data_IF_637511518518
#
_entry.id   IF_637511518518
#
_cell.length_a   1.000
_cell.length_b   1.000
_cell.length_c   1.000
_cell.angle_alpha   90.00
_cell.angle_beta   90.00
_cell.angle_gamma   90.00
#
_symmetry.space_group_name_H-M   'P 1'
#
loop_
_entity.id
_entity.type
_entity.pdbx_description
1 polymer ?
#
# COMPACT_ATOMS: atom_id res chain seq x y z
N UNK A 1 -16.38 19.59 6.66
CA UNK A 1 -16.43 18.06 6.52
C UNK A 1 -14.82 17.87 6.27
N UNK A 2 -13.94 17.55 7.55
CA UNK A 2 -12.63 17.13 7.22
C UNK A 2 -12.93 16.08 6.34
N UNK A 3 -12.11 15.82 5.42
CA UNK A 3 -11.65 14.86 4.69
C UNK A 3 -10.56 14.19 5.62
N UNK A 4 -10.35 12.88 5.88
CA UNK A 4 -9.36 12.05 6.18
C UNK A 4 -8.84 11.72 4.85
N UNK A 5 -8.14 12.55 4.15
CA UNK A 5 -7.59 12.29 3.04
C UNK A 5 -6.57 11.35 2.64
N UNK A 6 -5.95 10.91 4.23
CA UNK A 6 -4.57 9.74 4.22
C UNK A 6 -4.74 9.03 5.08
N UNK A 7 -6.17 8.17 5.52
CA UNK A 7 -6.49 6.90 6.11
C UNK A 7 -5.95 5.84 4.82
N UNK A 8 -4.94 5.38 4.90
CA UNK A 8 -4.98 3.80 4.09
C UNK A 8 -5.86 2.83 4.96
N UNK A 9 -6.89 2.53 4.02
CA UNK A 9 -7.40 1.19 4.49
C UNK A 9 -7.36 0.04 3.26
N UNK A 10 -8.01 -0.77 3.59
CA UNK A 10 -8.38 -2.17 3.14
C UNK A 10 -9.23 -1.71 1.52
N UNK A 11 -8.23 -1.99 0.65
CA UNK A 11 -8.96 -1.65 -1.00
C UNK A 11 -8.16 -1.77 -1.73
N UNK A 12 -8.40 -1.55 -3.25
CA UNK A 12 -7.36 -1.83 -4.19
C UNK A 12 -6.66 -0.20 -4.53
N UNK A 13 -5.59 -0.09 -4.77
CA UNK A 13 -4.52 0.93 -4.85
C UNK A 13 -3.79 0.48 -6.67
N UNK A 14 -2.94 1.88 -6.64
CA UNK A 14 -2.26 2.17 -7.58
C UNK A 14 -1.19 2.98 -7.03
N UNK A 15 0.46 2.26 -7.35
CA UNK A 15 1.44 3.10 -6.92
C UNK A 15 1.92 4.17 -7.98
N UNK A 16 2.10 5.49 -7.10
CA UNK A 16 2.22 6.56 -8.03
C UNK A 16 3.74 6.75 -7.78
N UNK A 17 4.67 5.74 -8.02
CA UNK A 17 5.83 6.18 -7.80
C UNK A 17 6.81 4.86 -7.38
N UNK A 18 7.97 4.53 -7.65
CA UNK A 18 8.81 3.06 -7.59
C UNK A 18 9.14 2.72 -5.70
N UNK A 19 8.57 1.45 -5.25
CA UNK A 19 8.66 1.48 -3.60
C UNK A 19 9.54 0.34 -3.73
N UNK A 20 10.31 0.39 -3.13
CA UNK A 20 11.74 -0.42 -2.62
C UNK A 20 11.77 -1.40 -1.34
N UNK A 21 11.39 -2.60 -0.96
CA UNK A 21 11.77 -3.11 -0.08
C UNK A 21 12.55 -3.79 0.22
N UNK A 22 13.30 -3.58 1.63
CA UNK A 22 14.51 -4.08 2.06
C UNK A 22 14.77 -5.49 2.31
N UNK A 23 13.23 -5.99 2.71
CA UNK A 23 13.69 -7.46 3.15
C UNK A 23 13.37 -8.72 2.58
N UNK A 24 12.35 -8.22 1.43
CA UNK A 24 11.65 -9.40 0.54
C UNK A 24 12.15 -9.11 -0.81
N UNK A 25 13.35 -8.19 -1.11
CA UNK A 25 13.57 -7.29 -2.49
C UNK A 25 12.59 -7.38 -3.74
N UNK A 26 10.90 -7.05 -2.87
CA UNK A 26 10.17 -6.92 -3.80
C UNK A 26 10.27 -5.25 -4.30
N UNK A 27 9.60 -4.96 -5.43
CA UNK A 27 9.49 -3.97 -5.72
C UNK A 27 8.13 -3.25 -6.75
N UNK A 28 7.76 -2.54 -6.27
CA UNK A 28 6.19 -2.14 -6.74
C UNK A 28 6.97 -0.82 -7.27
N UNK A 29 6.64 -0.78 -8.71
CA UNK A 29 6.91 -0.13 -9.63
C UNK A 29 5.68 0.73 -10.28
N UNK A 30 6.18 2.12 -10.47
CA UNK A 30 5.06 3.59 -10.80
C UNK A 30 4.01 2.37 -11.55
N UNK A 31 2.83 2.74 -11.41
CA UNK A 31 1.81 2.75 -11.90
C UNK A 31 1.40 0.84 -11.74
N UNK A 32 2.22 -0.18 -11.42
CA UNK A 32 1.76 -1.48 -10.36
C UNK A 32 0.29 -0.90 -9.44
N UNK A 33 -0.71 -1.99 -9.76
CA UNK A 33 -1.71 -2.12 -8.28
C UNK A 33 -1.37 -3.48 -7.83
N UNK A 34 -1.83 -3.42 -6.40
CA UNK A 34 -2.09 -3.85 -5.27
C UNK A 34 -3.07 -3.64 -4.59
N UNK A 35 -3.29 -4.95 -3.60
CA UNK A 35 -4.71 -4.78 -2.74
C UNK A 35 -4.15 -4.80 -1.34
N UNK A 36 -4.76 -3.73 -0.78
CA UNK A 36 -4.48 -3.99 0.86
C UNK A 36 -5.51 -5.01 1.59
N UNK A 37 -4.43 -5.65 2.19
CA UNK A 37 -5.71 -6.78 2.79
C UNK A 37 -6.49 -6.74 3.89
N UNK A 38 -5.32 -6.05 4.51
CA UNK A 38 -5.46 -5.92 5.96
C UNK A 38 -4.70 -4.56 6.78
N UNK A 39 -5.50 -4.00 8.11
CA UNK A 39 -4.16 -2.98 8.23
C UNK A 39 -3.89 -3.24 9.59
N UNK A 40 -2.73 -3.67 10.05
CA UNK A 40 -2.03 -4.08 11.54
C UNK A 40 -2.11 -2.48 12.76
N UNK A 41 -1.78 -3.68 13.29
CA UNK A 41 -1.72 -2.22 15.00
C UNK A 41 -0.43 -2.10 15.40
N UNK A 42 0.29 -2.04 14.50
CA UNK A 42 1.95 -2.22 14.13
C UNK A 42 2.04 -0.71 13.38
N UNK A 43 1.01 0.09 12.38
CA UNK A 43 1.49 0.95 11.73
C UNK A 43 1.93 0.16 10.48
N UNK A 44 1.89 -1.14 10.60
CA UNK A 44 1.82 -1.70 9.40
C UNK A 44 0.56 -2.34 8.61
N UNK A 45 0.61 -2.52 7.27
CA UNK A 45 -0.42 -3.36 6.42
C UNK A 45 -0.15 -4.39 5.89
N UNK A 46 -1.06 -5.46 5.34
CA UNK A 46 -0.48 -6.36 4.55
C UNK A 46 -1.24 -5.69 3.06
N UNK A 47 -0.41 -6.57 2.43
CA UNK A 47 -1.07 -6.61 0.51
C UNK A 47 -1.01 -7.67 0.23
N UNK A 48 -1.72 -7.65 -1.42
CA UNK A 48 -1.46 -9.00 -1.92
C UNK A 48 -0.76 -8.09 -3.46
N UNK A 49 0.14 -8.45 -3.32
CA UNK A 49 0.88 -8.40 -4.74
C UNK A 49 1.29 -9.49 -5.44
N UNK A 50 1.13 -9.37 -7.07
CA UNK A 50 1.39 -10.61 -7.51
C UNK A 50 1.10 -12.05 -6.99
N UNK A 51 -0.03 -12.24 -6.22
CA UNK A 51 -0.63 -13.67 -5.81
C UNK A 51 0.03 -14.26 -4.31
N UNK A 52 1.10 -12.63 -3.93
CA UNK A 52 1.52 -12.88 -2.87
C UNK A 52 1.38 -12.07 -1.49
N UNK A 53 1.34 -12.21 -0.69
CA UNK A 53 1.22 -11.41 0.40
C UNK A 53 2.26 -11.19 0.91
N UNK A 54 2.41 -9.44 1.69
CA UNK A 54 3.63 -8.92 2.07
C UNK A 54 3.41 -7.97 2.94
N UNK A 55 4.02 -7.50 4.18
CA UNK A 55 3.78 -6.56 5.25
C UNK A 55 4.75 -5.16 4.87
N UNK A 56 3.84 -4.07 4.86
CA UNK A 56 4.66 -2.78 4.40
C UNK A 56 3.77 -1.67 5.59
N UNK A 57 4.86 -1.33 6.22
CA UNK A 57 5.20 0.14 6.91
C UNK A 57 4.08 0.98 6.59
N UNK A 58 3.25 1.76 6.89
CA UNK A 58 1.98 2.26 6.29
C UNK A 58 3.03 3.94 6.14
N UNK A 59 3.73 4.64 6.34
CA UNK A 59 4.23 5.35 6.34
C UNK A 59 5.13 5.57 4.99
N UNK A 60 5.67 4.10 4.53
CA UNK A 60 6.05 4.10 3.08
C UNK A 60 5.21 4.26 2.29
N UNK A 61 3.76 4.03 2.09
CA UNK A 61 2.84 4.21 1.63
C UNK A 61 2.28 5.16 1.63
N UNK A 62 2.10 6.38 2.74
CA UNK A 62 1.47 7.61 2.81
C UNK A 62 2.21 8.49 1.33
N UNK A 63 1.40 9.36 0.62
CA UNK A 63 1.44 9.97 -0.37
C UNK A 63 2.27 9.16 -1.77
N UNK A 64 2.77 8.19 -1.52
CA UNK A 64 3.26 7.00 -2.65
C UNK A 64 1.92 6.45 -3.37
N UNK A 65 1.50 6.28 -3.19
CA UNK A 65 -0.60 5.53 -3.47
C UNK A 65 -1.46 6.48 -3.63
N UNK A 66 -2.32 5.79 -4.83
CA UNK A 66 -3.76 6.02 -4.68
C UNK A 66 -4.56 5.07 -4.47
N UNK A 67 -5.91 5.29 -3.98
CA UNK A 67 -7.05 4.73 -3.82
C UNK A 67 -7.46 4.28 -5.08
N UNK A 68 -7.89 3.21 -6.22
CA UNK A 68 -8.60 3.16 -7.33
C UNK A 68 -10.17 3.02 -7.18
N UNK A 69 -10.33 2.28 -5.79
CA UNK A 69 -11.86 1.98 -5.52
C UNK A 69 -12.02 2.08 -4.14
N UNK A 70 -13.68 3.23 -4.07
CA UNK A 70 -13.42 3.56 -2.40
C UNK A 70 -15.20 2.54 -2.21
#
# INVERSE_FOLDING_TARGET
MKYDRNKIAIGHYLSKTNIHLRDDNVKIAFGDEFDITDVLKNNQVEILFHQKNYTFDRDILEGAIIALSH
#
